data_IF_305633489763
#
_entry.id   IF_305633489763
#
_cell.length_a   1.000
_cell.length_b   1.000
_cell.length_c   1.000
_cell.angle_alpha   90.00
_cell.angle_beta   90.00
_cell.angle_gamma   90.00
#
_symmetry.space_group_name_H-M   'P 1'
#
loop_
_entity.id
_entity.type
_entity.pdbx_description
1 polymer ?
#
# COMPACT_ATOMS: atom_id res chain seq x y z
N UNK A 1 -10.78 -13.21 -22.73
CA UNK A 1 -10.94 -12.77 -20.95
C UNK A 1 -9.97 -13.82 -20.85
N UNK A 2 -8.53 -13.89 -20.23
CA UNK A 2 -8.08 -14.81 -19.88
C UNK A 2 -7.88 -15.53 -18.52
N UNK A 3 -8.32 -16.63 -18.01
CA UNK A 3 -9.09 -17.23 -16.87
C UNK A 3 -7.78 -17.53 -15.78
N UNK A 4 -6.63 -16.76 -16.81
CA UNK A 4 -5.40 -17.28 -15.84
C UNK A 4 -5.43 -16.10 -14.98
N UNK A 5 -5.70 -14.99 -15.48
CA UNK A 5 -6.06 -13.47 -14.55
C UNK A 5 -6.81 -13.97 -13.42
N UNK A 6 -7.85 -14.50 -13.16
CA UNK A 6 -9.14 -14.13 -11.91
C UNK A 6 -8.43 -15.93 -11.36
N UNK A 7 -7.84 -16.28 -11.61
CA UNK A 7 -7.14 -17.54 -10.89
C UNK A 7 -5.74 -17.31 -10.27
N UNK A 8 -5.15 -15.85 -10.61
CA UNK A 8 -3.75 -15.72 -9.81
C UNK A 8 -3.94 -14.54 -8.58
N UNK A 9 -5.16 -13.79 -8.93
CA UNK A 9 -6.09 -12.65 -7.57
C UNK A 9 -6.75 -14.23 -7.10
N UNK A 10 -7.04 -14.93 -7.17
CA UNK A 10 -8.17 -16.11 -6.22
C UNK A 10 -7.22 -16.62 -6.24
N UNK A 11 -5.75 -17.33 -6.44
CA UNK A 11 -4.80 -18.06 -5.66
C UNK A 11 -4.33 -17.14 -4.40
N UNK A 12 -4.02 -15.55 -4.60
CA UNK A 12 -3.48 -14.46 -3.56
C UNK A 12 -4.27 -14.33 -2.38
N UNK A 13 -5.46 -14.87 -2.64
CA UNK A 13 -6.69 -14.47 -2.19
C UNK A 13 -6.85 -15.36 -1.11
N UNK A 14 -7.06 -16.70 -1.73
CA UNK A 14 -7.73 -17.92 -0.99
C UNK A 14 -6.46 -18.75 -0.42
N UNK A 15 -5.03 -18.57 -0.75
CA UNK A 15 -3.94 -19.22 0.34
C UNK A 15 -3.75 -18.35 1.68
N UNK A 16 -3.51 -18.79 2.58
CA UNK A 16 -3.04 -18.32 3.59
C UNK A 16 -1.85 -18.02 3.08
N UNK A 17 -0.83 -16.50 2.95
CA UNK A 17 0.32 -16.24 2.60
C UNK A 17 1.23 -16.84 3.57
N UNK A 18 1.09 -18.47 3.20
CA UNK A 18 2.83 -19.21 3.70
C UNK A 18 4.07 -18.70 3.48
N UNK A 19 4.48 -17.85 4.40
CA UNK A 19 6.01 -17.35 4.55
C UNK A 19 6.36 -19.13 4.77
N UNK A 20 7.72 -18.94 3.91
CA UNK A 20 8.69 -20.17 3.48
C UNK A 20 8.97 -20.31 4.94
N UNK A 21 9.04 -20.38 6.14
CA UNK A 21 10.21 -20.77 6.96
C UNK A 21 11.09 -21.93 6.23
N UNK A 22 12.12 -21.70 6.48
CA UNK A 22 13.73 -22.65 5.67
C UNK A 22 13.04 -24.13 5.62
N UNK A 23 13.26 -24.32 4.24
CA UNK A 23 13.64 -25.85 4.38
C UNK A 23 14.40 -25.61 2.76
N UNK A 24 15.32 -26.20 2.41
CA UNK A 24 15.94 -26.51 1.49
C UNK A 24 15.57 -27.31 0.14
N UNK A 25 15.72 -27.23 -0.46
CA UNK A 25 15.31 -27.78 -1.57
C UNK A 25 15.36 -27.37 -3.35
N UNK A 26 16.35 -27.24 -4.24
CA UNK A 26 16.45 -27.33 -5.52
C UNK A 26 15.92 -26.21 -6.25
N UNK A 27 17.01 -25.82 -7.07
CA UNK A 27 16.48 -24.55 -8.25
C UNK A 27 16.05 -25.01 -9.70
N UNK A 28 15.23 -24.96 -10.12
CA UNK A 28 15.14 -24.42 -11.64
C UNK A 28 15.48 -22.54 -12.03
N UNK A 29 16.49 -22.78 -12.90
CA UNK A 29 17.13 -21.13 -12.93
C UNK A 29 15.96 -20.45 -13.43
N UNK A 30 15.74 -19.09 -12.82
CA UNK A 30 14.81 -17.62 -13.14
C UNK A 30 16.02 -16.85 -13.51
N UNK A 31 15.65 -15.45 -14.56
CA UNK A 31 16.51 -14.78 -15.08
C UNK A 31 17.09 -13.86 -14.38
N UNK A 32 18.22 -13.35 -13.70
CA UNK A 32 19.47 -12.53 -13.71
C UNK A 32 18.68 -11.47 -12.58
N UNK A 33 18.09 -11.94 -11.40
CA UNK A 33 18.47 -10.55 -10.89
C UNK A 33 19.78 -10.89 -9.66
N UNK A 34 20.08 -10.49 -9.39
CA UNK A 34 21.67 -10.38 -8.41
C UNK A 34 21.14 -10.79 -7.03
N UNK A 35 20.82 -12.15 -6.86
CA UNK A 35 20.79 -12.40 -5.54
C UNK A 35 21.39 -12.05 -4.24
N UNK A 36 21.40 -11.05 -4.35
CA UNK A 36 22.32 -10.08 -2.69
C UNK A 36 20.91 -10.40 -1.90
N UNK A 37 20.75 -11.24 -0.80
CA UNK A 37 19.85 -10.87 -0.18
C UNK A 37 20.58 -10.33 1.58
N UNK A 38 21.22 -8.93 1.17
CA UNK A 38 22.08 -8.46 1.97
C UNK A 38 20.80 -7.85 2.83
N UNK A 39 20.68 -7.87 4.12
CA UNK A 39 19.67 -7.32 5.21
C UNK A 39 20.16 -5.30 4.74
N UNK A 40 19.29 -4.82 4.60
CA UNK A 40 19.16 -3.59 4.73
C UNK A 40 19.11 -2.87 6.40
N UNK A 41 20.47 -2.12 6.72
CA UNK A 41 20.77 -1.63 8.24
C UNK A 41 20.67 -0.75 8.25
N UNK A 42 21.04 0.34 7.33
CA UNK A 42 20.67 1.43 7.17
C UNK A 42 19.69 2.64 7.17
N UNK A 43 19.45 4.07 8.01
CA UNK A 43 18.30 5.03 7.63
C UNK A 43 18.41 5.30 6.39
N UNK A 44 17.08 5.49 5.74
CA UNK A 44 17.02 6.48 4.50
C UNK A 44 16.63 5.73 3.00
N UNK A 45 16.78 6.07 2.44
CA UNK A 45 16.18 5.83 0.84
C UNK A 45 17.22 4.38 0.32
N UNK A 46 16.38 3.86 -0.11
CA UNK A 46 17.40 2.31 -0.71
C UNK A 46 15.79 2.03 -1.73
N UNK A 47 17.10 2.23 -3.03
CA UNK A 47 15.98 1.96 -4.11
C UNK A 47 15.78 0.38 -4.49
N UNK A 48 14.79 0.17 -5.07
CA UNK A 48 14.72 -1.28 -5.10
C UNK A 48 15.30 -2.14 -6.87
N UNK A 49 15.64 -0.87 -7.00
CA UNK A 49 16.57 -1.73 -8.85
C UNK A 49 15.94 -2.99 -9.01
N UNK A 50 14.86 -2.78 -9.57
CA UNK A 50 14.47 -3.52 -10.18
C UNK A 50 14.32 -3.27 -11.70
N UNK A 51 13.65 -2.29 -11.71
CA UNK A 51 13.58 -1.52 -13.09
C UNK A 51 14.52 -0.46 -13.60
N UNK A 52 14.79 -0.20 -14.82
CA UNK A 52 15.66 0.79 -15.29
C UNK A 52 14.42 2.10 -14.97
N UNK A 53 13.27 2.76 -15.35
CA UNK A 53 12.26 3.37 -15.24
C UNK A 53 11.12 2.93 -14.51
N UNK A 54 10.57 4.08 -13.65
CA UNK A 54 9.32 3.65 -13.11
C UNK A 54 9.77 2.43 -11.77
N UNK A 55 10.97 2.60 -10.69
CA UNK A 55 11.21 1.57 -10.32
C UNK A 55 10.16 1.48 -8.97
N UNK A 56 11.26 2.73 -8.03
CA UNK A 56 10.71 3.19 -6.53
C UNK A 56 11.82 2.81 -5.84
N UNK A 57 11.05 2.94 -4.10
CA UNK A 57 12.28 2.90 -3.13
C UNK A 57 12.05 2.33 -1.79
N UNK A 58 12.77 1.69 -1.06
CA UNK A 58 12.07 1.80 0.39
C UNK A 58 13.07 2.47 1.14
N UNK A 59 12.19 3.13 2.36
CA UNK A 59 12.69 4.33 3.67
C UNK A 59 12.64 4.29 4.93
N UNK A 60 13.61 3.47 5.66
CA UNK A 60 13.82 3.54 6.32
C UNK A 60 13.94 4.40 7.48
N UNK A 61 13.23 5.08 8.29
CA UNK A 61 13.29 5.95 9.23
C UNK A 61 14.46 6.58 10.08
N UNK A 62 14.71 7.14 10.60
CA UNK A 62 15.97 7.58 10.74
C UNK A 62 16.76 6.86 12.35
N UNK A 63 15.66 6.41 12.88
CA UNK A 63 16.08 5.49 14.44
C UNK A 63 15.78 3.91 14.01
N UNK A 64 15.71 3.41 12.74
CA UNK A 64 15.83 2.00 12.01
C UNK A 64 16.79 1.50 13.08
N UNK A 65 16.60 0.41 13.22
CA UNK A 65 17.42 -0.52 13.77
C UNK A 65 16.66 -2.17 13.65
N UNK A 66 18.32 -2.40 12.83
CA UNK A 66 17.43 -4.33 12.36
C UNK A 66 16.89 -5.39 13.42
N UNK A 67 17.37 -4.76 14.93
CA UNK A 67 16.27 -5.98 16.00
C UNK A 67 15.56 -5.68 16.35
N UNK A 68 14.92 -4.14 15.83
CA UNK A 68 13.59 -3.26 16.11
C UNK A 68 12.14 -3.77 14.72
N UNK A 69 11.88 -4.77 14.71
CA UNK A 69 10.85 -4.58 13.63
C UNK A 69 9.67 -3.63 13.73
N UNK A 70 9.47 -2.72 12.59
CA UNK A 70 8.64 -1.85 12.71
C UNK A 70 7.70 -1.58 11.39
N UNK A 71 6.38 -0.94 11.83
CA UNK A 71 5.80 -0.76 10.93
C UNK A 71 5.76 -0.39 9.26
N UNK A 72 4.81 -1.32 8.27
CA UNK A 72 5.16 -0.50 6.88
C UNK A 72 3.86 -0.19 6.29
N UNK A 73 4.71 1.13 5.64
CA UNK A 73 3.11 1.37 4.78
C UNK A 73 3.59 1.62 3.29
N UNK A 74 3.04 1.10 2.46
CA UNK A 74 2.81 1.65 1.34
C UNK A 74 2.24 2.59 0.88
N UNK A 75 3.11 3.40 -0.25
CA UNK A 75 2.59 4.63 -0.63
C UNK A 75 2.42 4.83 -2.15
N UNK A 76 1.39 4.77 -2.65
CA UNK A 76 0.83 4.92 -3.95
C UNK A 76 0.53 6.31 -4.19
N UNK A 77 1.09 6.56 -5.38
CA UNK A 77 0.97 8.22 -6.17
C UNK A 77 -0.30 8.31 -6.85
N UNK A 78 -0.64 9.59 -6.73
CA UNK A 78 -1.67 10.29 -8.12
C UNK A 78 -1.31 9.93 -9.08
N UNK A 79 -2.26 10.17 -10.35
CA UNK A 79 -1.98 9.66 -11.47
C UNK A 79 -0.44 11.31 -11.91
N UNK A 80 -0.06 10.34 -13.08
CA UNK A 80 0.94 11.23 -13.77
C UNK A 80 2.39 11.23 -12.63
N UNK A 81 2.44 10.77 -11.44
CA UNK A 81 3.15 10.79 -10.40
C UNK A 81 4.50 9.61 -10.33
N UNK A 82 4.88 9.86 -9.21
CA UNK A 82 6.24 8.65 -9.11
C UNK A 82 6.54 8.58 -7.48
N UNK A 83 7.04 7.21 -6.84
CA UNK A 83 7.47 7.37 -5.66
C UNK A 83 7.83 8.70 -5.05
N UNK A 84 8.26 9.25 -5.78
CA UNK A 84 8.71 10.83 -5.10
C UNK A 84 7.52 11.21 -4.31
N UNK A 85 6.62 11.03 -4.49
CA UNK A 85 5.44 11.79 -3.82
C UNK A 85 5.32 11.28 -2.36
N UNK A 86 6.03 10.19 -1.56
CA UNK A 86 6.66 9.71 -0.61
C UNK A 86 7.42 10.57 0.27
N UNK A 87 8.06 11.62 -0.37
CA UNK A 87 8.60 12.50 0.31
C UNK A 87 8.22 13.25 1.45
N UNK A 88 6.93 13.57 1.19
CA UNK A 88 5.99 14.11 1.97
C UNK A 88 5.94 13.96 3.13
N UNK A 89 6.02 11.91 3.16
CA UNK A 89 5.76 11.63 4.56
C UNK A 89 7.24 11.21 5.07
N UNK A 90 8.37 11.59 5.02
CA UNK A 90 9.62 11.54 5.82
C UNK A 90 9.49 11.33 7.04
N UNK A 91 9.37 13.16 7.23
CA UNK A 91 9.54 13.40 8.79
C UNK A 91 8.59 12.75 9.46
N UNK A 92 6.97 12.09 9.42
CA UNK A 92 6.13 11.58 9.61
C UNK A 92 6.42 10.19 10.18
N UNK A 93 7.36 9.34 8.84
CA UNK A 93 8.26 8.68 9.17
C UNK A 93 9.00 8.47 9.90
N UNK A 94 10.33 9.00 10.31
CA UNK A 94 11.14 9.22 10.89
C UNK A 94 10.45 9.81 12.90
N UNK A 95 9.41 10.36 13.10
CA UNK A 95 8.89 10.81 14.14
C UNK A 95 8.20 9.78 14.73
N UNK A 96 7.54 9.04 14.09
CA UNK A 96 6.98 7.85 14.41
C UNK A 96 7.74 6.57 14.58
N UNK A 97 8.61 5.98 13.80
CA UNK A 97 9.34 5.02 13.13
C UNK A 97 8.27 4.17 12.66
N UNK A 98 8.24 4.61 11.27
CA UNK A 98 7.65 3.62 9.85
C UNK A 98 7.91 3.47 8.98
N UNK A 99 8.48 2.40 8.52
CA UNK A 99 9.24 1.98 7.10
C UNK A 99 8.05 2.38 5.78
N UNK A 100 8.39 3.10 4.95
CA UNK A 100 7.76 3.16 4.25
C UNK A 100 7.94 2.63 2.83
N UNK A 101 7.53 1.74 1.85
CA UNK A 101 7.58 1.28 0.49
C UNK A 101 7.18 1.73 -0.32
N UNK A 102 7.47 2.52 -1.39
CA UNK A 102 6.95 3.66 -2.36
C UNK A 102 7.44 3.43 -3.76
N UNK A 103 6.89 2.19 -4.00
CA UNK A 103 6.62 2.07 -5.89
C UNK A 103 6.25 2.71 -6.81
N UNK A 104 6.62 3.02 -7.75
CA UNK A 104 6.12 3.34 -9.14
C UNK A 104 4.93 2.32 -9.68
N UNK A 105 3.69 3.35 -10.23
CA UNK A 105 3.21 2.31 -11.09
C UNK A 105 3.86 2.13 -12.53
N UNK A 106 3.62 1.03 -13.21
CA UNK A 106 4.08 0.67 -14.56
C UNK A 106 3.50 1.61 -15.59
N UNK A 107 3.22 2.07 -15.54
CA UNK A 107 2.57 3.13 -16.49
C UNK A 107 2.31 4.70 -15.98
N UNK A 108 1.79 5.55 -16.67
CA UNK A 108 1.23 6.99 -16.35
C UNK A 108 0.56 7.01 -14.41
N UNK A 109 -0.44 6.19 -14.60
CA UNK A 109 -1.29 5.36 -13.91
C UNK A 109 -1.20 4.05 -13.01
N UNK A 110 -1.99 3.65 -12.19
CA UNK A 110 -1.98 2.18 -11.69
C UNK A 110 -3.20 1.24 -12.67
N UNK A 111 -2.53 0.33 -13.03
CA UNK A 111 -2.97 -0.51 -14.17
C UNK A 111 -4.93 -0.96 -13.72
N UNK A 112 -5.44 -1.08 -12.70
CA UNK A 112 -6.77 -1.55 -12.45
C UNK A 112 -7.71 0.18 -12.77
N UNK A 113 -6.86 0.83 -13.12
CA UNK A 113 -7.75 2.46 -13.59
C UNK A 113 -7.97 2.42 -15.28
N UNK A 114 -6.99 1.30 -15.96
CA UNK A 114 -6.77 1.27 -17.04
C UNK A 114 -7.41 0.29 -17.79
N UNK A 115 -8.08 -0.83 -17.36
CA UNK A 115 -8.86 -1.62 -17.45
C UNK A 115 -8.62 -3.12 -16.61
N UNK A 116 -8.02 -3.27 -15.64
CA UNK A 116 -8.29 -3.92 -14.48
C UNK A 116 -6.56 -4.53 -13.65
N UNK A 117 -6.66 -5.22 -12.97
CA UNK A 117 -5.29 -5.49 -12.07
C UNK A 117 -4.38 -6.42 -12.60
N UNK A 118 -2.84 -6.29 -12.97
CA UNK A 118 -1.82 -6.81 -14.38
C UNK A 118 -0.77 -6.61 -13.32
N UNK A 119 0.12 -5.47 -14.23
CA UNK A 119 1.67 -5.80 -14.27
C UNK A 119 1.63 -4.80 -12.70
N UNK A 120 1.22 -4.08 -12.14
CA UNK A 120 0.99 -2.76 -10.79
C UNK A 120 1.14 -4.00 -9.97
N UNK A 121 0.20 -4.82 -9.81
CA UNK A 121 -0.21 -5.90 -8.38
C UNK A 121 1.30 -6.68 -8.50
N UNK A 122 1.85 -7.28 -9.86
CA UNK A 122 2.80 -7.94 -9.84
C UNK A 122 4.10 -7.64 -8.99
N UNK A 123 4.47 -6.10 -9.20
CA UNK A 123 5.41 -5.28 -8.85
C UNK A 123 5.15 -5.13 -7.19
N UNK A 124 3.91 -4.47 -7.04
CA UNK A 124 3.84 -4.33 -5.44
C UNK A 124 4.19 -5.37 -5.20
N UNK A 125 3.68 -6.48 -4.88
CA UNK A 125 4.14 -7.83 -4.27
C UNK A 125 5.26 -8.40 -4.46
N UNK A 126 6.00 -7.87 -4.84
CA UNK A 126 7.14 -8.39 -5.59
C UNK A 126 7.86 -7.59 -4.71
N UNK A 127 7.92 -6.06 -4.39
CA UNK A 127 8.66 -5.00 -4.01
C UNK A 127 8.71 -5.58 -2.54
N UNK A 128 6.81 -5.92 -1.75
CA UNK A 128 6.83 -6.04 -0.59
C UNK A 128 7.33 -7.18 -0.50
N UNK A 129 7.39 -8.25 -0.74
CA UNK A 129 8.17 -9.62 -0.52
C UNK A 129 9.88 -8.90 -0.48
N UNK A 130 10.62 -8.28 -1.50
CA UNK A 130 11.83 -7.71 -0.90
C UNK A 130 12.03 -7.57 -0.16
N UNK A 131 10.87 -6.45 0.49
CA UNK A 131 11.50 -5.51 1.31
C UNK A 131 11.75 -6.29 2.81
N UNK A 132 10.30 -6.86 3.02
CA UNK A 132 10.21 -7.97 4.14
C UNK A 132 11.31 -8.74 4.49
N UNK A 133 11.87 -9.66 3.42
CA UNK A 133 13.29 -10.20 3.26
C UNK A 133 14.55 -9.64 3.62
N UNK A 134 14.37 -8.08 3.60
CA UNK A 134 16.07 -7.09 3.81
C UNK A 134 15.59 -6.26 5.04
N UNK A 135 14.40 -6.35 5.23
CA UNK A 135 14.40 -5.16 6.86
C UNK A 135 13.28 -5.58 7.06
N UNK A 136 13.70 -5.50 8.96
CA UNK A 136 13.15 -5.75 9.79
C UNK A 136 11.21 -5.16 10.13
N UNK A 137 10.23 -5.85 9.51
CA UNK A 137 8.87 -5.26 9.30
C UNK A 137 7.86 -6.13 9.89
N UNK A 138 7.11 -5.54 11.49
CA UNK A 138 6.27 -6.08 11.74
C UNK A 138 5.12 -6.39 10.60
N UNK A 139 4.81 -7.58 9.93
CA UNK A 139 4.25 -8.17 9.54
C UNK A 139 2.67 -7.96 9.74
N UNK A 140 2.19 -7.63 11.22
CA UNK A 140 1.03 -7.75 11.35
C UNK A 140 0.55 -6.48 11.52
N UNK A 141 0.91 -5.20 10.93
CA UNK A 141 1.17 -3.88 10.89
C UNK A 141 1.09 -3.17 9.82
N UNK A 142 0.87 -4.11 8.55
CA UNK A 142 1.17 -3.49 7.16
C UNK A 142 -0.28 -2.77 6.61
N UNK A 143 0.21 -1.19 5.78
CA UNK A 143 -1.26 -0.50 5.72
C UNK A 143 -0.47 -0.37 4.35
N UNK A 144 -1.88 0.05 3.46
CA UNK A 144 -1.91 -0.23 1.80
C UNK A 144 -2.36 2.08 1.93
N UNK A 145 -1.40 2.56 1.62
CA UNK A 145 -1.69 3.80 1.25
C UNK A 145 -1.90 4.61 0.05
N UNK A 146 -2.48 5.34 -0.47
CA UNK A 146 -2.35 6.11 -1.41
C UNK A 146 -3.12 8.19 -1.50
N UNK A 147 -2.98 8.35 -2.64
CA UNK A 147 -3.46 9.72 -2.94
C UNK A 147 -4.26 9.62 -4.26
N UNK A 148 -5.51 10.31 -4.59
CA UNK A 148 -6.02 9.96 -5.97
C UNK A 148 -6.29 8.83 -6.68
N UNK A 149 -5.37 8.97 -7.67
CA UNK A 149 -5.74 7.23 -8.14
C UNK A 149 -5.01 6.20 -7.33
N UNK A 150 -4.00 6.69 -6.84
CA UNK A 150 -3.29 6.03 -6.14
C UNK A 150 -4.35 5.59 -4.20
N UNK A 151 -5.15 6.44 -4.30
CA UNK A 151 -5.86 5.83 -3.24
C UNK A 151 -7.15 5.22 -3.43
N UNK A 152 -7.57 5.59 -5.14
CA UNK A 152 -8.47 4.42 -5.65
C UNK A 152 -8.11 2.93 -5.73
N UNK A 153 -6.59 2.71 -6.29
CA UNK A 153 -6.07 1.47 -6.34
C UNK A 153 -5.41 1.19 -4.92
N UNK A 154 -5.24 1.62 -4.10
CA UNK A 154 -5.59 1.28 -2.26
C UNK A 154 -6.29 0.99 -2.22
N UNK A 155 -7.53 1.42 -1.88
CA UNK A 155 -8.87 0.78 -1.72
C UNK A 155 -9.66 -0.52 -2.28
N UNK A 156 -9.29 -0.43 -3.96
CA UNK A 156 -9.71 -1.21 -4.58
C UNK A 156 -8.85 -2.60 -4.21
N UNK A 157 -7.55 -2.63 -4.23
CA UNK A 157 -6.61 -3.76 -3.85
C UNK A 157 -6.77 -4.19 -2.95
N UNK A 158 -6.75 -3.07 -1.54
CA UNK A 158 -6.30 -3.75 -0.16
C UNK A 158 -7.70 -4.36 0.19
N UNK A 159 -8.97 -3.71 -0.42
CA UNK A 159 -10.16 -5.01 0.44
C UNK A 159 -10.23 -6.30 -0.23
N UNK A 160 -9.74 -6.48 -1.34
CA UNK A 160 -9.44 -7.57 -2.24
C UNK A 160 -7.90 -8.55 -1.90
N UNK A 161 -7.07 -7.94 -0.30
CA UNK A 161 -6.28 -8.40 0.03
C UNK A 161 -6.31 -7.65 1.80
N UNK A 162 -7.24 -8.21 2.28
CA UNK A 162 -7.44 -7.36 3.72
C UNK A 162 -6.06 -8.76 4.53
N UNK A 163 -6.27 -9.93 4.28
CA UNK A 163 -5.30 -10.60 4.93
C UNK A 163 -3.94 -10.53 5.11
N UNK A 164 -3.21 -9.51 4.04
CA UNK A 164 -2.26 -9.28 4.06
C UNK A 164 -1.97 -7.55 4.64
N UNK A 165 -2.81 -6.72 3.66
CA UNK A 165 -2.85 -4.77 4.26
C UNK A 165 -4.12 -5.05 5.40
N UNK A 166 -3.93 -5.07 6.76
CA UNK A 166 -4.48 -5.17 7.89
C UNK A 166 -5.03 -3.30 8.06
N UNK A 167 -5.05 -2.72 6.89
CA UNK A 167 -5.03 -1.02 7.09
C UNK A 167 -5.25 -0.13 5.79
N UNK A 168 -6.24 0.24 5.55
CA UNK A 168 -6.13 0.74 4.11
C UNK A 168 -6.30 2.83 4.49
N UNK A 169 -5.40 3.36 4.21
CA UNK A 169 -5.32 4.85 3.58
C UNK A 169 -5.65 5.30 2.34
N UNK A 170 -7.27 5.74 2.22
CA UNK A 170 -7.61 6.17 0.76
C UNK A 170 -7.39 7.67 0.81
N UNK A 171 -6.68 8.64 0.38
CA UNK A 171 -6.52 10.13 0.74
C UNK A 171 -7.07 10.50 -0.84
N UNK A 172 -8.68 11.07 -1.12
CA UNK A 172 -8.73 12.01 -2.11
C UNK A 172 -9.28 10.33 -2.91
N UNK A 173 -9.52 8.86 -2.70
CA UNK A 173 -10.42 8.36 -3.98
C UNK A 173 -11.22 8.66 -4.94
N UNK A 174 -10.80 8.37 -5.84
CA UNK A 174 -12.06 8.24 -7.33
C UNK A 174 -12.78 7.60 -7.62
N UNK A 175 -12.15 5.93 -7.48
CA UNK A 175 -13.11 4.89 -7.69
C UNK A 175 -12.71 3.55 -6.80
N UNK A 176 -13.64 2.99 -6.42
CA UNK A 176 -13.89 1.87 -5.55
C UNK A 176 -14.34 0.37 -6.19
N UNK A 177 -13.50 -0.29 -6.95
CA UNK A 177 -13.84 -1.43 -7.61
C UNK A 177 -12.60 -2.80 -7.52
N UNK A 178 -12.96 -3.13 -6.30
CA UNK A 178 -12.13 -4.45 -5.97
C UNK A 178 -13.05 -5.40 -6.95
N UNK A 179 -12.00 -6.42 -7.35
CA UNK A 179 -11.77 -7.74 -8.01
C UNK A 179 -12.66 -8.99 -7.17
N UNK A 180 -12.32 -8.83 -6.34
CA UNK A 180 -12.26 -10.16 -4.85
C UNK A 180 -12.51 -9.37 -3.44
N UNK A 181 -13.25 -10.19 -2.36
CA UNK A 181 -12.93 -9.45 -1.28
C UNK A 181 -12.45 -10.58 -0.11
N UNK A 182 -11.45 -9.78 0.24
CA UNK A 182 -10.42 -10.60 1.51
C UNK A 182 -10.59 -10.38 2.71
N UNK A 183 -10.53 -10.79 3.75
CA UNK A 183 -10.49 -10.10 5.05
C UNK A 183 -11.23 -8.83 5.84
N UNK A 184 -10.91 -8.05 6.67
CA UNK A 184 -11.81 -7.21 7.52
C UNK A 184 -10.33 -5.96 7.53
N UNK A 185 -9.64 -5.52 6.64
CA UNK A 185 -8.98 -4.59 6.84
C UNK A 185 -10.25 -3.10 7.55
N UNK A 186 -9.14 -2.28 8.24
CA UNK A 186 -9.83 -1.06 9.08
C UNK A 186 -9.30 -0.10 7.61
N UNK A 187 -9.75 1.07 7.71
CA UNK A 187 -10.31 1.96 6.28
C UNK A 187 -10.35 3.11 6.63
N UNK A 188 -9.10 3.88 6.39
CA UNK A 188 -9.22 5.53 6.90
C UNK A 188 -9.23 6.14 5.32
N UNK A 189 -10.10 7.23 5.10
CA UNK A 189 -10.81 7.70 4.09
C UNK A 189 -10.70 9.15 4.33
N UNK A 190 -9.94 10.25 3.45
CA UNK A 190 -9.95 11.87 3.67
C UNK A 190 -10.30 12.09 2.30
N UNK A 191 -11.35 13.24 2.09
CA UNK A 191 -11.60 14.12 1.34
C UNK A 191 -11.93 15.81 1.51
N UNK A 192 -11.13 16.18 0.34
CA UNK A 192 -11.43 17.63 0.28
C UNK A 192 -13.30 17.82 -0.19
N UNK A 193 -13.78 18.75 0.58
CA UNK A 193 -15.03 19.32 0.22
C UNK A 193 -15.32 20.05 -0.85
N UNK A 194 -14.14 21.06 -1.41
CA UNK A 194 -14.29 21.64 -2.82
C UNK A 194 -13.45 20.54 -3.52
N UNK A 195 -13.41 19.23 -3.68
CA UNK A 195 -12.42 18.83 -4.75
C UNK A 195 -13.30 18.87 -6.23
N UNK A 196 -12.55 19.25 -6.80
CA UNK A 196 -13.19 19.26 -8.31
C UNK A 196 -12.55 17.76 -9.64
N UNK A 197 -11.26 17.39 -9.06
CA UNK A 197 -11.33 16.45 -9.71
C UNK A 197 -11.68 15.13 -9.29
N UNK A 198 -11.98 14.75 -8.31
CA UNK A 198 -12.46 13.41 -7.95
C UNK A 198 -13.77 14.27 -6.90
N UNK A 199 -14.74 14.54 -7.25
CA UNK A 199 -16.06 15.08 -6.66
C UNK A 199 -16.47 14.40 -5.41
N UNK A 200 -16.95 14.85 -3.66
CA UNK A 200 -16.68 13.95 -2.95
C UNK A 200 -18.12 13.37 -2.91
N UNK A 201 -19.04 13.75 -3.85
CA UNK A 201 -20.64 13.42 -3.20
C UNK A 201 -20.63 12.24 -4.33
N UNK A 202 -19.67 12.24 -5.77
CA UNK A 202 -19.49 11.05 -6.58
C UNK A 202 -19.07 9.77 -6.11
N UNK A 203 -17.92 10.07 -4.86
CA UNK A 203 -16.84 9.76 -4.92
C UNK A 203 -16.77 9.47 -3.25
N UNK A 204 -16.16 9.90 -2.55
CA UNK A 204 -16.25 9.10 -0.67
C UNK A 204 -17.62 9.76 0.05
N UNK A 205 -18.46 10.17 -0.28
CA UNK A 205 -19.52 9.89 0.88
C UNK A 205 -20.51 9.30 -0.28
N UNK A 206 -20.22 8.10 -1.40
CA UNK A 206 -20.93 6.98 -1.73
C UNK A 206 -20.30 5.79 -1.28
N UNK A 207 -18.81 5.87 -1.17
CA UNK A 207 -18.17 4.89 -0.76
C UNK A 207 -18.33 4.37 0.89
N UNK A 208 -17.99 5.17 1.74
CA UNK A 208 -17.93 5.28 3.12
C UNK A 208 -19.36 4.44 3.64
N UNK A 209 -20.85 4.94 3.59
CA UNK A 209 -22.05 4.34 3.80
C UNK A 209 -21.83 2.73 3.29
N UNK A 210 -22.05 2.43 1.82
CA UNK A 210 -21.38 1.31 1.30
C UNK A 210 -20.33 0.24 1.68
N UNK A 211 -19.43 0.96 2.23
CA UNK A 211 -18.41 0.13 3.38
C UNK A 211 -19.05 -0.09 4.96
N UNK A 212 -19.33 0.83 5.23
CA UNK A 212 -20.55 0.70 6.80
C UNK A 212 -21.50 -0.19 6.50
N UNK A 213 -22.06 -0.75 5.61
CA UNK A 213 -22.73 -1.40 5.07
C UNK A 213 -22.40 -2.88 5.46
N UNK A 214 -21.39 -3.10 4.58
CA UNK A 214 -20.71 -4.27 4.30
C UNK A 214 -20.11 -4.42 5.92
N UNK A 215 -19.87 -4.04 7.01
CA UNK A 215 -19.64 -4.25 8.00
C UNK A 215 -17.63 -3.85 8.16
N UNK A 216 -17.08 -3.06 7.59
CA UNK A 216 -15.75 -2.38 7.43
C UNK A 216 -15.82 -1.49 8.60
N UNK A 217 -14.96 -1.42 9.55
CA UNK A 217 -14.23 -0.50 10.23
C UNK A 217 -13.94 1.24 9.40
N UNK A 218 -14.61 1.98 9.05
CA UNK A 218 -14.12 2.62 8.50
C UNK A 218 -13.75 4.25 9.51
N UNK A 219 -13.12 4.71 10.13
CA UNK A 219 -12.73 6.00 9.63
C UNK A 219 -12.81 7.15 8.69
N UNK A 220 -13.84 8.01 8.80
CA UNK A 220 -13.87 9.17 7.78
C UNK A 220 -13.67 10.66 8.04
N UNK A 221 -12.66 11.34 7.01
CA UNK A 221 -12.79 12.89 7.13
C UNK A 221 -12.88 13.36 6.28
N UNK A 222 -13.70 14.39 5.91
CA UNK A 222 -13.42 15.75 5.49
C UNK A 222 -13.02 16.76 5.73
N UNK A 223 -12.25 17.33 4.93
CA UNK A 223 -11.91 18.78 5.17
C UNK A 223 -11.97 20.07 4.21
N UNK A 224 -11.47 20.91 4.56
CA UNK A 224 -12.10 22.53 3.71
C UNK A 224 -10.89 22.27 2.68
N UNK A 225 -11.20 22.16 1.59
CA UNK A 225 -9.89 21.74 0.53
C UNK A 225 -10.56 21.60 -0.84
N UNK A 226 -9.36 21.28 -1.58
CA UNK A 226 -9.77 21.19 -2.83
C UNK A 226 -9.41 19.68 -2.82
N UNK A 227 -8.43 19.08 -4.21
CA UNK A 227 -7.95 17.54 -4.33
C UNK A 227 -6.68 17.79 -3.98
N UNK A 228 -6.06 17.89 -2.71
CA UNK A 228 -5.15 17.95 -2.05
C UNK A 228 -4.76 16.92 -0.81
N UNK A 229 -3.51 16.65 -0.28
CA UNK A 229 -3.21 15.84 1.05
C UNK A 229 -3.05 17.26 2.33
N UNK A 230 -3.83 17.49 3.29
CA UNK A 230 -3.08 18.33 3.52
C UNK A 230 -1.95 18.08 5.00
N UNK A 231 -1.03 18.35 5.83
CA UNK A 231 -0.62 18.33 6.54
C UNK A 231 -0.92 17.31 7.58
N UNK A 232 -1.98 18.00 8.38
CA UNK A 232 -2.68 17.68 9.30
C UNK A 232 -3.32 16.66 8.79
N UNK A 233 -3.93 16.21 7.65
CA UNK A 233 -5.04 14.91 7.58
C UNK A 233 -3.95 13.84 6.97
N UNK A 234 -2.33 14.25 6.74
CA UNK A 234 -1.30 13.16 6.50
C UNK A 234 -1.15 12.59 7.72
N UNK A 235 -0.78 13.77 8.53
CA UNK A 235 -0.37 12.99 9.98
C UNK A 235 -1.59 12.61 10.87
N UNK A 236 -2.81 12.95 10.70
CA UNK A 236 -4.11 12.02 11.41
C UNK A 236 -4.19 10.57 10.67
N UNK A 237 -4.12 10.31 9.11
CA UNK A 237 -4.25 8.73 8.84
C UNK A 237 -3.21 8.68 9.59
N UNK A 238 -1.42 8.53 9.15
CA UNK A 238 -0.55 7.59 9.86
C UNK A 238 -0.97 7.19 11.35
N UNK A 239 -1.46 8.47 12.36
CA UNK A 239 -1.34 8.07 13.89
C UNK A 239 -2.88 7.23 13.98
N UNK A 240 -3.16 7.13 13.25
CA UNK A 240 -4.85 6.43 13.29
C UNK A 240 -4.50 5.03 12.99
N UNK A 241 -3.63 4.87 11.77
CA UNK A 241 -2.26 3.69 11.47
C UNK A 241 -2.36 3.60 12.58
N UNK A 242 -1.10 3.79 12.96
CA UNK A 242 -0.24 3.17 14.31
C UNK A 242 -1.12 3.15 15.93
N UNK A 243 -2.27 3.80 15.79
CA UNK A 243 -3.58 3.35 17.00
C UNK A 243 -4.18 2.20 16.59
N UNK A 244 -3.74 1.67 15.58
CA UNK A 244 -4.90 0.04 15.20
C UNK A 244 -4.18 -0.74 16.07
N UNK A 245 -5.00 -1.56 16.41
CA UNK A 245 -5.18 -2.54 17.69
C UNK A 245 -3.74 -3.42 18.06
N UNK A 246 -2.40 -3.46 19.04
CA UNK A 246 -1.34 -3.56 18.92
C UNK A 246 -1.83 -5.44 19.70
N UNK A 247 -3.10 -5.16 19.41
CA UNK A 247 -4.05 -6.42 20.66
C UNK A 247 -4.15 -7.60 19.90
N UNK A 248 -3.49 -8.59 19.93
CA UNK A 248 -3.86 -9.93 19.85
C UNK A 248 -4.78 -10.80 20.89
N UNK A 249 -6.26 -10.59 19.99
CA UNK A 249 -7.38 -11.44 20.51
C UNK A 249 -7.20 -12.70 20.08
#
# INVERSE_FOLDING_TARGET
MNVTRRRLLGALAAAPFAWPRGAGGQSTPSPAGSGDNTAITTPGRHPLNFERDRDGFVYLPRGYQPSRELPLMLVLHGAGGSSASADGWFSLADEHGVILLAPDSRQWTWDSLLGGFGPDVDFLFRALKWTVERVAVDRRRLALSGFSDGASYALSLGIGNGDVFGHIMALSPGVMSPAVVAGKPRIFISHGTDDRVMPIDETSRRFVPRLRALNYDVTYREFDGRHTLPPDVRREALTWFLAGRADGD
#
